data_IF_250984631269
#
_entry.id   IF_250984631269
#
_cell.length_a   1.000
_cell.length_b   1.000
_cell.length_c   1.000
_cell.angle_alpha   90.00
_cell.angle_beta   90.00
_cell.angle_gamma   90.00
#
_symmetry.space_group_name_H-M   'P 1'
#
loop_
_entity.id
_entity.type
_entity.pdbx_description
1 polymer ?
#
# COMPACT_ATOMS: atom_id res chain seq x y z
N UNK A 1 -16.80 -14.54 2.89
CA UNK A 1 -17.09 -14.18 1.60
C UNK A 1 -16.07 -13.40 1.50
N UNK A 2 -16.05 -11.69 2.08
CA UNK A 2 -15.13 -11.07 1.28
C UNK A 2 -13.23 -11.53 1.09
N UNK A 3 -13.13 -11.70 2.26
CA UNK A 3 -11.61 -12.50 2.30
C UNK A 3 -11.29 -13.47 1.17
N UNK A 4 -12.42 -14.72 0.76
CA UNK A 4 -12.06 -15.21 -0.57
C UNK A 4 -11.98 -14.49 -1.60
N UNK A 5 -12.86 -13.45 -2.07
CA UNK A 5 -12.99 -12.67 -3.40
C UNK A 5 -11.64 -12.05 -3.42
N UNK A 6 -10.88 -11.45 -1.94
CA UNK A 6 -9.67 -10.63 -1.88
C UNK A 6 -8.46 -11.96 -2.83
N UNK A 7 -8.06 -13.18 -1.65
CA UNK A 7 -7.56 -14.03 -1.96
C UNK A 7 -7.13 -14.75 -3.40
N UNK A 8 -8.58 -14.47 -4.02
CA UNK A 8 -8.74 -14.98 -5.61
C UNK A 8 -8.48 -13.67 -6.61
N UNK A 9 -8.73 -12.54 -6.35
CA UNK A 9 -8.03 -11.74 -6.67
C UNK A 9 -6.35 -10.94 -6.68
N UNK A 10 -6.33 -11.05 -5.30
CA UNK A 10 -5.06 -10.75 -5.48
C UNK A 10 -3.89 -11.84 -6.12
N UNK A 11 -4.27 -13.65 -5.80
CA UNK A 11 -3.80 -14.55 -6.63
C UNK A 11 -3.79 -13.98 -8.12
N UNK A 12 -5.11 -13.83 -8.67
CA UNK A 12 -5.28 -13.34 -10.27
C UNK A 12 -4.05 -11.94 -10.41
N UNK A 13 -3.85 -11.02 -9.70
CA UNK A 13 -2.91 -10.32 -9.86
C UNK A 13 -1.48 -10.34 -10.17
N UNK A 14 -1.36 -11.37 -8.72
CA UNK A 14 -0.04 -11.69 -8.96
C UNK A 14 0.69 -12.49 -10.12
N UNK A 15 0.08 -13.80 -10.30
CA UNK A 15 0.01 -14.76 -11.43
C UNK A 15 0.15 -13.92 -12.62
N UNK A 16 -0.97 -13.00 -12.94
CA UNK A 16 -0.89 -12.03 -14.23
C UNK A 16 0.46 -11.72 -13.97
N UNK A 17 0.87 -10.63 -13.29
CA UNK A 17 1.96 -9.42 -13.61
C UNK A 17 3.06 -10.31 -13.80
N UNK A 18 3.59 -11.41 -12.69
CA UNK A 18 4.69 -12.37 -12.32
C UNK A 18 5.01 -13.09 -14.42
N UNK A 19 3.85 -13.79 -14.44
CA UNK A 19 3.65 -14.36 -16.03
C UNK A 19 4.00 -13.17 -17.04
N UNK A 20 3.72 -11.89 -17.09
CA UNK A 20 3.81 -11.42 -17.99
C UNK A 20 5.30 -10.64 -17.90
N UNK A 21 5.95 -10.36 -16.96
CA UNK A 21 6.90 -9.72 -16.59
C UNK A 21 8.20 -10.90 -16.97
N UNK A 22 7.84 -12.09 -16.53
CA UNK A 22 8.91 -13.42 -17.07
C UNK A 22 8.62 -13.31 -18.36
N UNK A 23 7.50 -13.27 -19.45
CA UNK A 23 7.39 -13.44 -20.75
C UNK A 23 8.23 -12.55 -21.48
N UNK A 24 8.53 -11.44 -21.07
CA UNK A 24 9.24 -10.57 -21.66
C UNK A 24 10.84 -10.62 -21.43
N UNK A 25 10.93 -11.57 -20.98
CA UNK A 25 12.63 -12.42 -20.89
C UNK A 25 13.39 -11.65 -20.56
N UNK A 26 13.02 -11.08 -19.14
CA UNK A 26 14.20 -9.94 -18.11
C UNK A 26 15.29 -11.08 -18.24
N UNK A 27 16.53 -9.85 -18.30
CA UNK A 27 17.94 -10.49 -17.68
C UNK A 27 17.76 -10.46 -16.35
N UNK A 28 17.85 -11.62 -16.06
CA UNK A 28 18.01 -12.26 -14.52
C UNK A 28 19.64 -11.97 -13.92
N UNK A 29 20.82 -11.58 -14.94
CA UNK A 29 21.95 -10.94 -14.39
C UNK A 29 21.88 -9.85 -14.07
N UNK A 30 21.16 -9.00 -14.88
CA UNK A 30 21.05 -7.34 -14.74
C UNK A 30 19.99 -7.09 -13.61
N UNK A 31 18.84 -7.97 -13.59
CA UNK A 31 17.97 -7.61 -12.18
C UNK A 31 19.09 -8.53 -10.44
N UNK A 32 19.74 -9.10 -10.87
CA UNK A 32 20.49 -9.15 -9.73
C UNK A 32 21.97 -8.62 -8.80
N UNK A 33 22.39 -8.05 -10.21
CA UNK A 33 23.30 -7.11 -10.28
C UNK A 33 22.55 -6.09 -9.51
N UNK A 34 21.35 -5.13 -10.05
CA UNK A 34 20.51 -4.03 -9.61
C UNK A 34 20.24 -4.31 -7.92
N UNK A 35 20.19 -5.46 -7.90
CA UNK A 35 19.65 -5.72 -6.22
C UNK A 35 20.78 -5.65 -5.87
N UNK A 36 21.56 -6.03 -5.97
CA UNK A 36 23.37 -6.43 -5.19
C UNK A 36 24.07 -5.36 -5.00
N UNK A 37 23.96 -4.40 -6.03
CA UNK A 37 24.71 -2.98 -6.51
C UNK A 37 23.58 -2.31 -6.57
N UNK A 38 23.04 -1.44 -5.58
CA UNK A 38 22.13 -0.12 -6.18
C UNK A 38 22.65 0.99 -6.39
N UNK A 39 22.62 1.20 -8.01
CA UNK A 39 23.15 2.24 -8.05
C UNK A 39 22.18 3.39 -8.88
N UNK A 40 22.15 4.43 -8.27
CA UNK A 40 20.98 5.18 -8.69
C UNK A 40 21.57 6.29 -9.62
N UNK A 41 21.56 7.11 -10.83
CA UNK A 41 21.64 7.92 -11.14
C UNK A 41 21.50 9.10 -10.77
N UNK A 42 22.73 10.18 -11.17
CA UNK A 42 22.54 11.50 -10.47
C UNK A 42 21.00 11.97 -10.49
N UNK A 43 20.67 12.45 -9.66
CA UNK A 43 19.38 13.43 -9.59
C UNK A 43 18.37 11.97 -9.25
N UNK A 44 17.82 11.28 -9.88
CA UNK A 44 17.10 10.21 -9.73
C UNK A 44 17.04 9.49 -8.17
N UNK A 45 17.61 10.29 -6.98
CA UNK A 45 17.64 9.52 -5.37
C UNK A 45 16.02 10.26 -5.08
N UNK A 46 15.70 11.18 -5.04
CA UNK A 46 14.24 11.52 -5.06
C UNK A 46 13.01 11.03 -5.45
N UNK A 47 13.39 10.52 -6.78
CA UNK A 47 12.16 9.75 -7.21
C UNK A 47 12.12 7.94 -7.12
N UNK A 48 13.31 7.47 -6.66
CA UNK A 48 13.58 6.08 -5.47
C UNK A 48 13.09 6.68 -4.38
N UNK A 49 13.20 7.48 -4.03
CA UNK A 49 12.76 7.79 -2.91
C UNK A 49 10.83 7.66 -2.45
N UNK A 50 11.08 8.76 -3.48
CA UNK A 50 9.37 9.02 -3.51
C UNK A 50 8.80 7.17 -3.47
N UNK A 51 9.35 6.46 -4.50
CA UNK A 51 8.28 5.26 -5.05
C UNK A 51 8.55 4.34 -3.29
N UNK A 52 9.74 4.19 -2.71
CA UNK A 52 9.58 4.08 -1.16
C UNK A 52 8.63 4.63 -0.50
N UNK A 53 8.77 5.79 -0.63
CA UNK A 53 7.31 6.42 0.10
C UNK A 53 6.06 6.11 -0.21
N UNK A 54 5.79 5.83 -1.48
CA UNK A 54 4.48 5.74 -2.19
C UNK A 54 4.15 4.01 -1.88
N UNK A 55 4.94 3.48 -1.53
CA UNK A 55 4.63 1.39 -1.29
C UNK A 55 4.30 1.62 0.22
N UNK A 56 5.35 2.21 0.67
CA UNK A 56 5.36 2.04 2.65
C UNK A 56 3.89 3.06 3.18
N UNK A 57 3.82 4.09 2.56
CA UNK A 57 3.27 5.15 2.94
C UNK A 57 1.87 5.12 2.88
N UNK A 58 1.02 3.74 3.30
CA UNK A 58 -0.67 4.14 3.40
C UNK A 58 -0.88 4.23 4.84
N UNK A 59 -1.97 4.90 5.47
CA UNK A 59 -3.13 5.03 6.20
C UNK A 59 -3.66 3.48 6.40
N UNK A 60 -3.21 2.93 5.54
CA UNK A 60 -4.55 1.23 5.62
C UNK A 60 -3.22 0.30 6.42
N UNK A 61 -1.87 1.02 7.05
CA UNK A 61 -1.08 -0.19 7.47
C UNK A 61 -2.10 -0.29 8.95
N UNK A 62 -2.74 1.10 9.44
CA UNK A 62 -3.59 1.03 10.50
C UNK A 62 -4.84 -0.08 10.79
N UNK A 63 -5.51 -0.44 9.64
CA UNK A 63 -6.44 -1.34 9.33
C UNK A 63 -5.94 -2.35 9.78
N UNK A 64 -4.63 -3.47 9.97
CA UNK A 64 -4.43 -4.78 10.03
C UNK A 64 -4.42 -4.93 11.42
N UNK A 65 -4.46 -3.95 12.45
CA UNK A 65 -5.34 -4.18 13.74
C UNK A 65 -6.39 -4.98 13.69
N UNK A 66 -7.50 -3.40 12.98
CA UNK A 66 -8.99 -4.49 13.03
C UNK A 66 -9.17 -5.41 12.83
N UNK A 67 -8.43 -6.13 11.66
CA UNK A 67 -8.56 -7.24 10.89
C UNK A 67 -8.36 -8.37 11.94
N UNK A 68 -7.04 -8.22 12.63
CA UNK A 68 -6.91 -9.04 13.26
C UNK A 68 -7.32 -9.55 14.57
N UNK A 69 -8.53 -8.40 15.13
CA UNK A 69 -9.54 -8.34 16.41
C UNK A 69 -10.62 -8.62 15.78
N UNK A 70 -10.56 -8.71 14.64
CA UNK A 70 -12.12 -8.97 13.48
C UNK A 70 -12.13 -10.58 13.68
N UNK A 71 -11.31 -11.04 13.48
CA UNK A 71 -9.97 -12.38 13.23
C UNK A 71 -9.94 -13.07 14.70
N UNK A 72 -10.91 -12.46 15.64
CA UNK A 72 -10.84 -12.87 17.10
C UNK A 72 -9.31 -13.70 17.48
N UNK A 73 -8.41 -13.09 16.88
CA UNK A 73 -6.79 -12.85 17.62
C UNK A 73 -6.57 -11.99 18.51
N UNK A 74 -5.77 -12.50 19.65
CA UNK A 74 -5.80 -11.24 20.90
C UNK A 74 -4.76 -11.87 21.56
N UNK A 75 -3.81 -11.07 22.15
CA UNK A 75 -2.67 -11.87 23.13
C UNK A 75 -1.61 -12.20 22.13
N UNK A 76 -0.41 -12.10 22.71
CA UNK A 76 1.06 -12.58 22.28
C UNK A 76 1.18 -14.15 21.16
N UNK A 77 0.31 -15.08 21.59
CA UNK A 77 0.55 -16.24 20.99
C UNK A 77 0.50 -15.93 19.31
N UNK A 78 -0.41 -15.36 18.99
CA UNK A 78 -0.50 -14.94 17.50
C UNK A 78 0.54 -14.56 17.11
N UNK A 79 1.30 -13.32 17.41
CA UNK A 79 2.55 -12.98 17.33
C UNK A 79 3.48 -13.23 16.21
N UNK A 80 4.37 -14.56 16.52
CA UNK A 80 4.61 -15.52 15.22
C UNK A 80 3.97 -16.02 14.26
N UNK A 81 2.99 -16.15 14.05
CA UNK A 81 1.95 -16.68 12.70
C UNK A 81 1.96 -15.02 11.87
N UNK A 82 1.43 -14.31 12.68
CA UNK A 82 1.45 -12.80 12.02
C UNK A 82 2.47 -12.59 11.32
N UNK A 83 3.88 -12.49 12.29
CA UNK A 83 5.06 -12.22 11.56
C UNK A 83 5.57 -13.15 10.05
N UNK A 84 5.27 -14.78 10.39
CA UNK A 84 5.47 -15.71 9.28
C UNK A 84 4.41 -14.81 7.71
N UNK A 85 3.38 -14.61 8.58
CA UNK A 85 2.00 -14.32 7.49
C UNK A 85 2.87 -13.10 7.06
N UNK A 86 2.63 -11.76 7.59
CA UNK A 86 3.80 -10.88 7.10
C UNK A 86 4.96 -10.47 6.34
N UNK A 87 5.62 -11.78 6.74
CA UNK A 87 6.82 -11.91 5.68
C UNK A 87 6.59 -12.45 4.56
N UNK A 88 5.90 -13.52 4.63
CA UNK A 88 5.36 -13.82 2.87
C UNK A 88 4.89 -12.69 2.26
N UNK A 89 3.75 -11.84 2.93
CA UNK A 89 3.21 -11.29 2.30
C UNK A 89 3.85 -9.73 1.33
N UNK A 90 4.79 -9.45 2.37
CA UNK A 90 5.62 -8.28 1.77
C UNK A 90 6.91 -9.03 1.28
N UNK A 91 7.23 -10.16 0.90
CA UNK A 91 8.34 -11.26 0.26
C UNK A 91 7.31 -11.06 -1.30
N UNK A 92 6.02 -11.43 -1.00
CA UNK A 92 5.66 -11.15 -2.59
C UNK A 92 5.54 -9.97 -3.19
N UNK A 93 4.86 -9.04 -2.15
CA UNK A 93 5.29 -7.49 -2.44
C UNK A 93 6.13 -7.44 -3.46
N UNK A 94 7.59 -7.92 -3.18
CA UNK A 94 8.64 -7.55 -3.51
C UNK A 94 9.03 -7.89 -4.74
N UNK A 95 8.19 -9.11 -5.18
CA UNK A 95 8.26 -9.99 -6.60
C UNK A 95 7.65 -8.94 -7.48
N UNK A 96 6.46 -8.34 -6.74
CA UNK A 96 5.49 -7.69 -7.60
C UNK A 96 5.71 -6.52 -8.44
N UNK A 97 6.43 -5.84 -7.20
CA UNK A 97 7.28 -4.89 -7.42
C UNK A 97 8.04 -4.85 -8.54
N UNK A 98 9.38 -5.75 -8.84
CA UNK A 98 9.75 -6.13 -9.41
C UNK A 98 9.08 -6.39 -10.89
N UNK A 99 8.28 -6.93 -10.86
CA UNK A 99 7.36 -7.36 -12.09
C UNK A 99 7.18 -6.32 -12.96
N UNK A 100 6.14 -5.23 -11.99
CA UNK A 100 6.10 -4.19 -12.22
C UNK A 100 6.81 -2.99 -12.58
N UNK A 101 8.57 -2.87 -12.39
CA UNK A 101 9.52 -2.47 -12.84
C UNK A 101 10.03 -2.96 -13.77
N UNK A 102 9.84 -4.43 -13.89
CA UNK A 102 10.60 -5.02 -15.59
C UNK A 102 9.20 -4.42 -16.97
N UNK A 103 7.49 -4.63 -16.47
CA UNK A 103 6.83 -3.98 -17.33
C UNK A 103 7.03 -3.05 -18.09
N UNK A 104 7.23 -1.68 -16.49
CA UNK A 104 7.58 -0.15 -16.67
C UNK A 104 8.64 -0.06 -17.65
N UNK A 105 9.52 -0.66 -17.73
CA UNK A 105 11.14 -0.12 -18.49
C UNK A 105 10.77 -0.63 -19.68
N UNK A 106 9.57 -1.18 -20.36
CA UNK A 106 9.54 -0.92 -21.93
C UNK A 106 8.55 -0.29 -21.85
N UNK A 107 7.98 0.90 -21.32
CA UNK A 107 7.15 1.75 -21.68
C UNK A 107 8.31 3.06 -22.00
N UNK A 108 7.30 3.84 -23.06
CA UNK A 108 7.89 5.27 -23.13
C UNK A 108 7.53 6.20 -22.09
N UNK A 109 8.60 7.10 -22.01
CA UNK A 109 8.53 7.60 -20.41
C UNK A 109 7.27 8.88 -20.21
N UNK A 110 7.29 9.51 -21.62
CA UNK A 110 5.97 9.99 -22.14
C UNK A 110 4.58 9.63 -21.77
N UNK A 111 4.33 8.47 -21.47
CA UNK A 111 3.16 7.36 -20.75
C UNK A 111 2.85 7.92 -20.04
N UNK A 112 1.59 7.95 -19.99
CA UNK A 112 0.60 8.54 -18.54
C UNK A 112 -0.56 7.81 -18.62
N UNK A 113 -1.10 7.76 -17.26
CA UNK A 113 -2.34 7.18 -16.93
C UNK A 113 -2.74 5.95 -17.95
N UNK A 114 -3.94 5.68 -18.22
CA UNK A 114 -4.42 4.40 -19.01
C UNK A 114 -3.57 4.06 -19.98
N UNK A 115 -2.63 5.04 -20.77
CA UNK A 115 -1.73 4.64 -22.37
C UNK A 115 -0.25 3.95 -21.68
N UNK A 116 -0.09 3.77 -20.12
CA UNK A 116 1.13 2.94 -19.45
C UNK A 116 0.31 1.33 -19.92
N UNK A 117 -0.94 1.16 -19.21
CA UNK A 117 -1.07 -0.03 -19.16
C UNK A 117 -1.71 -1.13 -20.69
N UNK A 118 -2.26 0.00 -21.24
CA UNK A 118 -2.71 -0.30 -23.02
C UNK A 118 -0.69 -0.21 -23.86
N UNK A 119 -0.16 0.63 -23.47
CA UNK A 119 1.40 0.11 -23.65
C UNK A 119 1.97 -1.51 -23.73
N UNK A 120 2.07 -0.90 -22.31
CA UNK A 120 2.26 -2.97 -21.92
C UNK A 120 1.53 -3.65 -22.59
N UNK A 121 0.63 -3.91 -22.50
CA UNK A 121 -0.36 -5.25 -22.77
C UNK A 121 0.00 -5.12 -24.71
N UNK A 122 -0.39 -4.38 -25.32
CA UNK A 122 0.40 -4.27 -26.66
C UNK A 122 1.94 -4.97 -26.71
N UNK A 123 2.98 -4.37 -25.85
CA UNK A 123 4.11 -5.07 -25.67
C UNK A 123 3.80 -6.72 -25.42
N UNK A 124 3.06 -6.74 -24.12
CA UNK A 124 2.82 -8.63 -23.87
C UNK A 124 1.99 -9.30 -24.94
N UNK A 125 1.45 -8.66 -26.29
CA UNK A 125 0.26 -9.31 -27.04
C UNK A 125 1.68 -9.52 -28.35
N UNK A 126 2.52 -8.70 -28.61
CA UNK A 126 4.02 -9.13 -29.50
C UNK A 126 4.51 -10.61 -28.78
N UNK A 127 4.68 -10.42 -27.49
CA UNK A 127 5.14 -11.52 -26.93
C UNK A 127 4.39 -12.30 -26.91
N UNK A 128 3.58 -12.59 -26.20
CA UNK A 128 2.45 -14.10 -26.21
C UNK A 128 1.35 -14.24 -26.91
N UNK A 129 1.30 -13.21 -27.91
CA UNK A 129 0.00 -13.16 -28.80
C UNK A 129 -1.17 -12.37 -27.76
N UNK A 130 -2.32 -12.68 -28.39
CA UNK A 130 -3.87 -11.97 -27.81
C UNK A 130 -3.58 -12.84 -26.13
N UNK A 131 -3.32 -13.63 -25.82
CA UNK A 131 -3.07 -14.10 -24.52
C UNK A 131 -2.15 -13.35 -23.77
N UNK A 132 -0.88 -12.91 -23.50
CA UNK A 132 -0.45 -11.85 -23.09
C UNK A 132 -0.86 -10.39 -22.66
N UNK A 133 -1.78 -10.15 -23.73
CA UNK A 133 -2.72 -8.97 -23.87
C UNK A 133 -3.75 -9.33 -22.10
N UNK A 134 -4.53 -10.27 -22.35
CA UNK A 134 -5.74 -10.45 -21.50
C UNK A 134 -5.30 -10.72 -20.26
N UNK A 135 -4.25 -11.44 -20.24
CA UNK A 135 -3.84 -12.03 -18.88
C UNK A 135 -3.36 -10.57 -18.38
N UNK A 136 -2.85 -9.69 -18.66
CA UNK A 136 -2.16 -7.96 -18.02
C UNK A 136 -3.69 -7.33 -17.74
N UNK A 137 -4.77 -7.48 -18.80
CA UNK A 137 -5.69 -6.83 -18.53
C UNK A 137 -6.91 -7.01 -17.46
N UNK A 138 -6.67 -8.73 -17.44
CA UNK A 138 -7.04 -9.39 -15.94
C UNK A 138 -6.61 -8.59 -14.60
N UNK A 139 -4.80 -9.14 -14.98
CA UNK A 139 -4.18 -8.91 -13.67
C UNK A 139 -4.39 -7.17 -13.17
N UNK A 140 -4.58 -6.46 -14.27
CA UNK A 140 -4.58 -4.86 -13.81
C UNK A 140 -5.94 -4.73 -13.06
N UNK A 141 -7.38 -5.15 -13.77
CA UNK A 141 -8.32 -4.89 -13.10
C UNK A 141 -8.37 -5.50 -11.63
N UNK A 142 -7.77 -6.54 -11.82
CA UNK A 142 -7.66 -7.49 -10.23
C UNK A 142 -6.86 -6.40 -9.24
N UNK A 143 -5.39 -5.93 -10.04
CA UNK A 143 -5.16 -4.47 -9.25
C UNK A 143 -6.37 -3.48 -8.75
N UNK A 144 -6.81 -3.01 -9.64
CA UNK A 144 -7.65 -2.10 -9.17
C UNK A 144 -8.52 -2.43 -8.24
N UNK A 145 -9.42 -3.23 -8.57
CA UNK A 145 -10.58 -3.96 -7.68
C UNK A 145 -10.12 -4.06 -5.90
N UNK A 146 -8.77 -5.02 -5.69
CA UNK A 146 -8.37 -5.44 -4.73
C UNK A 146 -8.05 -3.77 -4.21
N UNK A 147 -7.26 -3.13 -4.66
CA UNK A 147 -7.10 -1.67 -4.02
C UNK A 147 -8.25 -0.98 -3.39
N UNK A 148 -9.03 -1.06 -4.31
CA UNK A 148 -10.30 -0.01 -3.87
C UNK A 148 -11.69 -0.98 -2.69
N UNK A 149 -10.89 -2.46 -3.50
CA UNK A 149 -12.11 -2.88 -2.25
C UNK A 149 -11.20 -3.07 -0.22
N UNK A 150 -10.02 -3.13 -0.60
CA UNK A 150 -9.23 -3.06 0.47
C UNK A 150 -9.20 -1.70 1.54
N UNK A 151 -9.00 -0.71 1.03
CA UNK A 151 -9.37 0.84 1.16
C UNK A 151 -10.91 0.79 1.96
N UNK A 152 -11.81 0.40 0.78
CA UNK A 152 -13.66 0.12 1.32
C UNK A 152 -14.00 -0.36 2.51
N UNK A 153 -13.13 -1.31 3.08
CA UNK A 153 -13.06 -2.40 3.99
C UNK A 153 -12.21 -1.94 5.26
N UNK A 154 -11.11 -1.20 5.20
CA UNK A 154 -10.29 -0.79 6.05
C UNK A 154 -10.82 0.15 6.80
N UNK A 155 -10.33 1.38 5.92
CA UNK A 155 -10.92 2.52 6.34
C UNK A 155 -12.16 3.16 7.39
N UNK A 156 -13.35 3.06 6.89
CA UNK A 156 -14.38 2.83 7.80
C UNK A 156 -14.58 2.47 9.46
N UNK A 157 -13.30 1.83 9.59
CA UNK A 157 -13.58 0.60 10.85
C UNK A 157 -12.68 2.20 11.51
N UNK A 158 -11.49 2.90 10.84
CA UNK A 158 -10.77 4.14 11.63
C UNK A 158 -11.67 5.15 12.27
N UNK A 159 -12.80 5.38 11.44
CA UNK A 159 -13.24 6.23 11.12
C UNK A 159 -14.60 6.26 12.75
N UNK A 160 -15.13 4.79 12.39
CA UNK A 160 -15.95 4.67 13.28
C UNK A 160 -15.37 4.53 15.04
N UNK A 161 -14.19 4.20 14.98
CA UNK A 161 -13.33 4.49 16.08
C UNK A 161 -13.11 5.73 16.57
N UNK A 162 -12.66 6.50 15.59
CA UNK A 162 -12.58 8.31 15.91
C UNK A 162 -13.80 8.93 16.64
N UNK A 163 -14.96 8.05 15.50
CA UNK A 163 -16.44 9.01 16.19
C UNK A 163 -16.64 8.12 17.84
N UNK A 164 -16.48 6.96 17.97
CA UNK A 164 -16.21 6.44 19.36
C UNK A 164 -15.55 7.25 20.99
N UNK A 165 -14.51 7.32 19.91
CA UNK A 165 -13.38 8.32 21.07
C UNK A 165 -13.80 9.85 20.72
N UNK A 166 -14.17 10.26 20.15
CA UNK A 166 -14.90 12.16 20.22
C UNK A 166 -15.96 11.78 20.77
N UNK A 167 -17.00 11.13 20.72
CA UNK A 167 -18.45 11.03 21.73
C UNK A 167 -17.89 10.32 23.22
N UNK A 168 -16.71 10.09 23.72
CA UNK A 168 -16.41 9.26 24.82
C UNK A 168 -17.48 8.11 25.00
N UNK A 169 -17.30 7.08 23.93
CA UNK A 169 -18.36 6.55 24.10
C UNK A 169 -17.79 4.97 24.96
N UNK A 170 -18.61 4.11 26.06
CA UNK A 170 -18.23 2.87 26.48
C UNK A 170 -17.76 2.35 25.58
N UNK A 171 -16.99 1.30 26.40
CA UNK A 171 -15.96 0.38 25.72
C UNK A 171 -17.09 -0.67 24.98
N UNK A 172 -18.16 -1.02 25.27
CA UNK A 172 -19.65 -1.15 24.81
C UNK A 172 -20.20 -0.82 23.64
N UNK A 173 -20.26 0.54 23.70
CA UNK A 173 -20.78 1.22 22.94
C UNK A 173 -19.76 1.55 21.85
N UNK A 174 -18.44 1.78 21.69
CA UNK A 174 -17.16 1.84 21.06
C UNK A 174 -17.42 0.67 20.22
N UNK A 175 -17.49 -0.69 20.84
CA UNK A 175 -17.61 -1.97 19.75
C UNK A 175 -18.56 -2.00 18.83
N UNK A 176 -19.72 -1.39 19.61
CA UNK A 176 -20.89 -1.42 18.27
C UNK A 176 -20.65 -0.57 17.41
N UNK A 177 -19.74 0.35 17.75
CA UNK A 177 -19.72 1.58 16.66
C UNK A 177 -18.82 1.32 15.70
N UNK A 178 -17.76 0.21 15.84
CA UNK A 178 -16.76 -0.14 15.22
C UNK A 178 -16.96 -0.94 14.48
N UNK A 179 -18.46 -1.68 14.24
CA UNK A 179 -18.84 -3.05 13.71
C UNK A 179 -19.23 -2.62 12.19
N UNK A 180 -18.82 -3.52 11.32
CA UNK A 180 -19.70 -3.08 9.77
C UNK A 180 -20.63 -2.77 9.25
N UNK A 181 -21.70 -3.14 10.28
CA UNK A 181 -23.27 -2.56 10.59
C UNK A 181 -23.61 -1.51 11.13
N UNK A 182 -22.51 -1.10 11.84
CA UNK A 182 -22.81 0.56 12.37
C UNK A 182 -22.83 1.81 11.38
N UNK A 183 -23.84 2.62 11.41
CA UNK A 183 -24.31 3.73 11.05
C UNK A 183 -22.98 4.60 10.45
N UNK A 184 -21.75 4.62 11.44
CA UNK A 184 -20.45 5.14 11.35
C UNK A 184 -19.73 4.44 10.34
N UNK A 185 -19.42 3.53 10.64
CA UNK A 185 -18.87 2.51 9.34
C UNK A 185 -19.25 2.79 7.66
N UNK A 186 -20.65 1.98 7.82
CA UNK A 186 -21.69 2.56 6.54
C UNK A 186 -22.10 4.13 6.17
N UNK A 187 -21.77 4.70 6.71
CA UNK A 187 -22.09 6.15 6.43
C UNK A 187 -20.27 7.02 6.07
N UNK A 188 -19.34 6.40 6.82
CA UNK A 188 -18.39 6.30 6.34
C UNK A 188 -17.76 6.21 4.63
N UNK A 189 -18.25 4.61 4.69
CA UNK A 189 -18.27 4.20 3.19
C UNK A 189 -19.14 4.81 2.09
N UNK A 190 -20.01 5.26 2.29
CA UNK A 190 -20.65 5.52 1.12
C UNK A 190 -20.01 7.45 0.84
N UNK A 191 -19.48 7.99 2.28
CA UNK A 191 -18.59 9.54 2.02
C UNK A 191 -17.29 8.85 1.23
N UNK A 192 -16.59 7.66 1.02
CA UNK A 192 -15.58 7.54 0.91
C UNK A 192 -15.91 7.04 -0.84
N UNK A 193 -17.17 5.98 -1.35
CA UNK A 193 -17.70 6.37 -2.56
C UNK A 193 -18.19 7.38 -3.28
N UNK A 194 -19.35 7.97 -2.77
CA UNK A 194 -19.54 8.90 -3.92
C UNK A 194 -19.14 10.54 -3.75
N UNK A 195 -18.84 11.00 -2.46
CA UNK A 195 -18.08 12.42 -3.16
C UNK A 195 -16.92 11.94 -3.44
N UNK A 196 -16.11 11.31 -3.42
CA UNK A 196 -14.38 10.95 -4.07
C UNK A 196 -14.78 10.90 -5.12
N UNK A 197 -15.85 10.24 -5.90
CA UNK A 197 -16.45 10.52 -7.53
C UNK A 197 -16.55 12.00 -8.07
N UNK A 198 -16.72 12.70 -7.30
CA UNK A 198 -16.32 14.31 -7.81
C UNK A 198 -14.74 14.24 -8.62
N UNK A 199 -13.53 14.02 -7.69
CA UNK A 199 -12.51 13.75 -8.15
C UNK A 199 -12.64 13.65 -9.67
N UNK A 200 -12.75 12.69 -10.22
CA UNK A 200 -13.15 12.68 -11.32
C UNK A 200 -13.47 13.77 -12.43
N UNK A 201 -14.09 14.85 -12.17
CA UNK A 201 -14.59 15.96 -12.48
C UNK A 201 -13.32 16.62 -12.69
N UNK A 202 -12.14 16.61 -12.32
CA UNK A 202 -10.94 17.08 -12.64
C UNK A 202 -9.72 16.77 -13.87
N UNK A 203 -10.37 15.74 -14.12
CA UNK A 203 -9.82 15.43 -15.13
C UNK A 203 -7.71 15.54 -15.17
N UNK A 204 -7.98 15.14 -14.02
CA UNK A 204 -6.02 15.42 -13.80
C UNK A 204 -5.75 14.30 -12.92
N UNK A 205 -5.64 12.94 -13.23
CA UNK A 205 -5.47 11.93 -12.43
C UNK A 205 -4.06 11.79 -11.65
N UNK A 206 -2.78 12.27 -12.79
CA UNK A 206 -1.74 12.82 -11.64
C UNK A 206 -1.41 13.52 -11.07
N UNK A 207 -2.37 14.35 -11.17
CA UNK A 207 -1.91 15.81 -10.20
C UNK A 207 -2.88 15.03 -8.81
N UNK A 208 -3.93 14.28 -9.14
CA UNK A 208 -4.61 14.09 -7.62
C UNK A 208 -3.72 12.54 -6.98
N UNK A 209 -2.97 12.06 -7.66
CA UNK A 209 -2.33 11.03 -6.95
C UNK A 209 -1.21 11.72 -6.41
N UNK A 210 -0.44 12.97 -7.14
CA UNK A 210 0.86 13.80 -6.57
C UNK A 210 0.39 14.31 -5.49
N UNK A 211 -1.25 14.50 -5.27
CA UNK A 211 -1.75 15.43 -4.14
C UNK A 211 -1.87 14.29 -3.14
N UNK A 212 -2.21 13.34 -3.08
CA UNK A 212 -2.10 12.19 -2.41
C UNK A 212 -1.24 12.04 -1.74
N UNK A 213 -0.23 11.31 -2.69
CA UNK A 213 1.33 10.89 -2.39
C UNK A 213 2.08 12.18 -1.26
N UNK A 214 1.85 13.34 -1.23
CA UNK A 214 2.11 14.55 -0.74
C UNK A 214 1.63 14.74 0.89
N UNK A 215 0.31 14.43 0.65
CA UNK A 215 -0.74 14.40 2.10
C UNK A 215 -0.22 13.14 2.74
N UNK A 216 0.15 12.03 2.04
CA UNK A 216 0.45 10.49 2.49
C UNK A 216 2.23 11.17 3.32
N UNK A 217 3.05 11.37 2.75
CA UNK A 217 4.08 11.49 3.33
C UNK A 217 4.43 12.81 4.74
N UNK A 218 3.68 13.44 4.57
CA UNK A 218 3.13 14.48 5.65
C UNK A 218 2.65 13.77 6.78
N UNK A 219 1.86 12.50 6.87
CA UNK A 219 1.18 11.51 7.29
C UNK A 219 2.20 10.47 8.11
N UNK A 220 3.15 10.19 7.19
CA UNK A 220 4.02 9.13 7.43
C UNK A 220 5.17 9.27 9.09
N UNK A 221 5.52 10.43 8.98
CA UNK A 221 6.59 10.70 10.14
C UNK A 221 5.46 10.78 11.36
N UNK A 222 4.51 11.31 11.10
CA UNK A 222 3.52 11.46 12.52
C UNK A 222 3.06 10.06 13.05
N UNK A 223 2.92 9.00 11.87
CA UNK A 223 2.41 7.39 12.27
C UNK A 223 3.53 6.63 12.76
N UNK A 224 4.86 6.62 12.11
CA UNK A 224 6.41 5.89 12.65
C UNK A 224 6.53 6.68 14.16
N UNK A 225 6.96 7.82 14.24
CA UNK A 225 7.13 8.39 15.70
C UNK A 225 6.01 7.87 16.78
N UNK A 226 4.36 7.99 16.20
CA UNK A 226 3.24 7.65 17.44
C UNK A 226 3.61 5.96 17.38
N UNK A 227 4.26 5.02 16.11
CA UNK A 227 4.07 3.26 16.91
C UNK A 227 5.77 3.02 17.08
N UNK A 228 6.55 4.02 17.12
CA UNK A 228 7.78 4.08 17.65
C UNK A 228 7.57 4.41 19.12
N UNK A 229 6.77 5.17 19.18
CA UNK A 229 6.89 5.91 21.41
C UNK A 229 5.57 4.92 21.45
N UNK A 230 4.76 4.57 20.66
CA UNK A 230 4.00 3.05 21.35
C UNK A 230 4.31 1.69 21.93
N UNK A 231 5.24 1.70 21.08
CA UNK A 231 5.84 0.18 21.04
C UNK A 231 6.96 0.11 21.81
N UNK A 232 7.41 1.36 21.94
CA UNK A 232 8.56 1.34 23.01
C UNK A 232 8.80 1.68 24.26
N UNK A 233 6.64 1.71 24.75
CA UNK A 233 6.81 1.71 26.44
C UNK A 233 6.16 0.20 27.04
N UNK A 234 6.87 -0.06 28.06
CA UNK A 234 6.72 -1.37 28.45
C UNK A 234 5.15 -1.15 29.26
N UNK A 235 4.98 -0.30 29.59
CA UNK A 235 3.44 0.20 30.14
C UNK A 235 2.27 -0.53 29.28
N UNK A 236 2.34 0.03 27.62
CA UNK A 236 1.57 -0.50 27.31
C UNK A 236 1.61 -2.03 26.41
N UNK A 237 2.77 -2.25 26.32
CA UNK A 237 2.81 -3.31 25.13
C UNK A 237 3.52 -4.61 26.17
N UNK A 238 3.63 -4.26 27.53
CA UNK A 238 3.84 -5.18 28.16
C UNK A 238 5.41 -6.33 28.16
N UNK A 239 5.12 -7.44 27.88
CA UNK A 239 6.87 -8.28 27.24
C UNK A 239 6.89 -8.38 25.96
N UNK A 240 5.94 -7.72 25.27
CA UNK A 240 6.17 -7.59 23.99
C UNK A 240 6.65 -6.20 22.92
N UNK A 241 7.50 -5.38 24.00
CA UNK A 241 8.48 -4.53 23.53
C UNK A 241 9.02 -5.17 22.30
N UNK A 242 9.19 -3.56 21.36
CA UNK A 242 9.92 -3.76 20.02
C UNK A 242 11.30 -3.83 20.58
N UNK A 243 12.06 -4.67 20.15
CA UNK A 243 13.71 -5.13 20.19
C UNK A 243 14.22 -3.44 19.73
N UNK A 244 15.69 -3.79 20.11
CA UNK A 244 16.64 -1.99 19.78
C UNK A 244 16.42 -2.13 18.09
N UNK A 245 16.83 -3.16 17.50
CA UNK A 245 17.47 -3.29 16.04
C UNK A 245 15.75 -2.87 15.28
N UNK A 246 14.92 -3.60 15.89
CA UNK A 246 13.33 -2.64 14.91
C UNK A 246 13.07 -1.60 15.77
N UNK A 247 13.44 -0.92 16.56
CA UNK A 247 13.32 0.84 16.76
C UNK A 247 14.51 1.05 16.18
N UNK A 248 15.31 1.12 15.56
CA UNK A 248 16.39 1.69 15.35
C UNK A 248 16.07 1.64 13.95
N UNK A 249 15.05 0.55 13.05
CA UNK A 249 14.86 0.28 11.59
C UNK A 249 13.68 1.54 11.50
N UNK A 250 12.58 1.33 12.59
CA UNK A 250 11.56 2.64 12.82
C UNK A 250 12.30 3.85 12.91
N UNK A 251 13.33 4.40 13.23
CA UNK A 251 14.15 5.68 13.52
C UNK A 251 14.11 5.71 11.95
N UNK A 252 15.22 5.11 11.52
CA UNK A 252 15.16 5.36 9.74
C UNK A 252 14.32 5.49 8.86
N UNK A 253 13.21 4.94 9.33
CA UNK A 253 12.07 5.27 8.41
C UNK A 253 11.49 6.86 8.68
N UNK A 254 11.59 6.79 9.95
CA UNK A 254 10.69 8.18 10.21
C UNK A 254 11.93 9.20 10.14
N UNK A 255 13.34 9.27 9.77
CA UNK A 255 14.41 9.73 9.09
C UNK A 255 14.46 10.02 7.81
N UNK A 256 13.71 9.01 6.99
CA UNK A 256 13.75 8.80 5.45
C UNK A 256 12.08 9.68 5.11
N UNK A 257 11.35 9.19 5.69
CA UNK A 257 9.57 10.07 5.61
C UNK A 257 9.87 11.37 5.74
N UNK A 258 10.77 12.21 7.09
CA UNK A 258 10.67 13.62 7.25
C UNK A 258 11.20 13.84 6.17
N UNK A 259 12.67 13.06 5.44
CA UNK A 259 13.57 14.11 4.46
C UNK A 259 12.51 14.19 3.12
N UNK A 260 11.90 13.12 3.25
CA UNK A 260 10.82 13.11 1.94
C UNK A 260 9.87 13.97 1.93
N UNK A 261 9.26 13.89 2.80
CA UNK A 261 8.01 15.35 3.76
C UNK A 261 8.82 16.81 2.87
N UNK A 262 10.18 17.04 3.55
CA UNK A 262 10.61 18.38 3.77
C UNK A 262 10.92 18.70 2.13
N UNK A 263 11.60 17.42 1.15
CA UNK A 263 11.58 17.88 -0.58
C UNK A 263 10.48 18.18 -0.80
N UNK A 264 9.11 17.44 -0.47
CA UNK A 264 7.92 17.63 -1.35
C UNK A 264 7.49 18.99 -0.86
N UNK A 265 7.82 19.26 0.54
CA UNK A 265 7.28 20.79 0.65
C UNK A 265 7.93 21.79 -0.39
N UNK A 266 9.56 21.66 -0.15
CA UNK A 266 10.11 22.20 -1.17
C UNK A 266 10.15 22.52 -2.53
N UNK A 267 9.78 21.66 -2.89
CA UNK A 267 8.94 21.07 -4.90
C UNK A 267 7.45 21.95 -4.85
N UNK A 268 6.91 22.05 -3.82
CA UNK A 268 5.41 22.30 -3.49
C UNK A 268 5.51 23.88 -3.24
N UNK A 269 6.53 24.51 -2.72
CA UNK A 269 6.48 26.01 -2.78
C UNK A 269 7.19 26.67 -3.69
N UNK A 270 8.22 26.00 -4.30
CA UNK A 270 9.31 26.78 -4.98
C UNK A 270 8.65 26.15 -6.63
#
# INVERSE_FOLDING_TARGET
FFLTVMKVLVGLMFVSFLISAWALRPDIGDILHGIALPTAPSGSVVAVLSVLGGVGGSLSVMCYGYWIREAGREGGEWLKGIRIDLGGAYILTGFFGIAVMILGAQIRPEAVGIDIVLGMADRLEVALGPFGRWSLYLGFWAAVITSVLGVWQGIPYLFADFMAMFKRASSEAREAMVRTDSRYYRGFLLFLTFPTMALLLFDRPVSIVIIYTVVGAFFMPFLAGTLLYMNSKREWVGNLKTGWLLNVLLVLALVLFLYLGVNQLIDAVG
#
